data_IF_819983999989
#
_entry.id   IF_819983999989
#
_cell.length_a   1.000
_cell.length_b   1.000
_cell.length_c   1.000
_cell.angle_alpha   90.00
_cell.angle_beta   90.00
_cell.angle_gamma   90.00
#
_symmetry.space_group_name_H-M   'P 1'
#
loop_
_entity.id
_entity.type
_entity.pdbx_description
1 polymer ?
#
# COMPACT_ATOMS: atom_id res chain seq x y z
N UNK A 1 11.05 -8.87 -12.45
CA UNK A 1 9.70 -9.55 -12.50
C UNK A 1 9.85 -10.19 -10.76
N UNK A 2 8.68 -9.73 -9.98
CA UNK A 2 8.39 -10.35 -8.99
C UNK A 2 7.22 -11.48 -8.77
N UNK A 3 7.68 -12.23 -8.19
CA UNK A 3 6.67 -13.31 -7.99
C UNK A 3 5.99 -13.31 -5.80
N UNK A 4 5.15 -12.66 -6.37
CA UNK A 4 4.60 -13.11 -4.34
C UNK A 4 4.37 -14.82 -4.32
N UNK A 5 4.39 -15.68 -3.41
CA UNK A 5 3.73 -16.54 -3.37
C UNK A 5 3.15 -16.92 -1.77
N UNK A 6 2.31 -17.45 -1.27
CA UNK A 6 1.93 -18.15 -0.42
C UNK A 6 1.27 -17.29 0.58
N UNK A 7 0.30 -16.36 0.11
CA UNK A 7 -0.04 -15.28 0.16
C UNK A 7 -1.70 -15.70 0.38
N UNK A 8 -2.80 -14.56 2.00
CA UNK A 8 -3.57 -14.67 1.95
C UNK A 8 -4.00 -13.67 1.43
N UNK A 9 -4.97 -13.58 -0.07
CA UNK A 9 -4.96 -12.68 -0.83
C UNK A 9 -7.16 -12.03 -0.94
N UNK A 10 -6.71 -10.94 -0.22
CA UNK A 10 -8.03 -10.79 -0.19
C UNK A 10 -8.16 -9.39 -1.48
N UNK A 11 -9.34 -9.47 -1.90
CA UNK A 11 -9.35 -8.66 -3.70
C UNK A 11 -10.12 -7.29 -3.40
N UNK A 12 -10.66 -7.01 -2.37
CA UNK A 12 -11.36 -5.40 -2.06
C UNK A 12 -12.44 -6.33 -1.41
N UNK A 13 -12.93 -7.69 -1.29
CA UNK A 13 -14.55 -7.73 -1.27
C UNK A 13 -14.47 -9.22 -0.01
N UNK A 14 -13.43 -9.91 -0.89
CA UNK A 14 -13.49 -11.33 -0.14
C UNK A 14 -11.70 -11.73 -0.13
N UNK A 15 -11.65 -13.23 0.48
CA UNK A 15 -10.55 -13.64 0.49
C UNK A 15 -10.69 -14.42 -0.64
N UNK A 16 -9.78 -14.79 -1.58
CA UNK A 16 -9.59 -15.38 -2.79
C UNK A 16 -8.88 -16.73 -2.61
N UNK A 17 -8.87 -17.96 -3.30
CA UNK A 17 -8.60 -18.83 -3.41
C UNK A 17 -6.92 -19.17 -3.90
N UNK A 18 -6.73 -17.98 -4.66
CA UNK A 18 -5.30 -17.88 -5.46
C UNK A 18 -4.42 -17.50 -4.03
N UNK A 19 -3.36 -17.73 -3.86
CA UNK A 19 -2.02 -17.70 -3.19
C UNK A 19 -0.76 -17.07 -4.04
N UNK A 20 -0.66 -16.77 -4.76
CA UNK A 20 -0.03 -16.46 -5.76
C UNK A 20 0.21 -15.06 -6.57
N UNK A 21 1.04 -14.00 -6.50
CA UNK A 21 0.87 -12.74 -7.67
C UNK A 21 2.14 -12.87 -8.43
N UNK A 22 1.83 -12.74 -9.64
CA UNK A 22 3.13 -12.37 -10.57
C UNK A 22 3.40 -10.91 -11.00
N UNK A 23 4.31 -10.04 -10.65
CA UNK A 23 4.41 -8.95 -11.09
C UNK A 23 5.73 -8.38 -11.71
N UNK A 24 4.81 -7.67 -13.09
CA UNK A 24 6.14 -6.77 -14.10
C UNK A 24 5.74 -5.92 -14.17
N UNK A 25 6.85 -5.12 -14.74
CA UNK A 25 6.48 -3.61 -14.98
C UNK A 25 5.50 -2.95 -13.76
N UNK A 26 5.16 -2.91 -12.55
CA UNK A 26 4.68 -2.61 -11.30
C UNK A 26 3.34 -2.69 -12.08
N UNK A 27 3.12 -4.05 -12.76
CA UNK A 27 1.48 -4.44 -12.75
C UNK A 27 1.43 -5.62 -12.60
N UNK A 28 0.22 -5.83 -12.21
CA UNK A 28 -0.15 -7.44 -12.35
C UNK A 28 -0.15 -8.09 -13.68
N UNK A 29 0.82 -9.17 -13.64
CA UNK A 29 0.64 -10.06 -14.74
C UNK A 29 0.04 -11.32 -14.80
N UNK A 30 -0.29 -11.93 -13.63
CA UNK A 30 -1.42 -12.90 -13.28
C UNK A 30 -1.32 -12.95 -11.85
N UNK A 31 -2.58 -13.75 -11.21
CA UNK A 31 -2.59 -14.17 -9.86
C UNK A 31 -3.49 -15.59 -10.01
N UNK A 32 -2.79 -16.42 -9.46
CA UNK A 32 -3.15 -17.54 -9.72
C UNK A 32 -2.82 -18.68 -8.17
N UNK A 33 -3.21 -20.03 -8.32
CA UNK A 33 -2.91 -21.13 -7.46
C UNK A 33 -1.10 -21.48 -7.67
N UNK A 34 -0.52 -21.40 -6.97
CA UNK A 34 1.09 -22.20 -6.79
C UNK A 34 2.09 -21.62 -8.32
N UNK A 35 1.69 -20.02 -8.89
CA UNK A 35 2.20 -20.40 -9.80
C UNK A 35 3.40 -19.77 -9.61
N UNK A 36 4.29 -20.36 -11.35
CA UNK A 36 5.57 -20.62 -11.67
C UNK A 36 6.05 -19.72 -12.19
N UNK A 37 7.61 -19.22 -12.25
CA UNK A 37 8.00 -18.32 -12.70
C UNK A 37 9.17 -18.92 -13.20
N UNK A 38 10.33 -17.88 -13.84
CA UNK A 38 11.43 -18.24 -14.75
C UNK A 38 12.45 -18.15 -13.41
N UNK A 39 13.65 -18.60 -13.76
CA UNK A 39 14.98 -18.58 -12.82
C UNK A 39 15.30 -17.04 -12.29
N UNK A 40 15.02 -16.34 -13.12
CA UNK A 40 15.49 -14.71 -12.93
C UNK A 40 14.49 -14.54 -12.45
N UNK A 41 13.14 -14.41 -11.87
CA UNK A 41 12.12 -13.83 -10.86
C UNK A 41 12.47 -13.86 -9.60
N UNK A 42 12.57 -12.98 -9.26
CA UNK A 42 12.77 -12.46 -7.65
C UNK A 42 11.44 -13.11 -7.21
N UNK A 43 11.68 -14.32 -6.30
CA UNK A 43 10.69 -14.80 -5.43
C UNK A 43 10.35 -14.08 -3.52
N UNK A 44 9.45 -14.00 -3.44
CA UNK A 44 9.14 -13.49 -1.96
C UNK A 44 8.26 -14.30 -1.58
N UNK A 45 8.12 -15.52 -0.53
CA UNK A 45 7.06 -16.01 0.02
C UNK A 45 6.39 -15.82 1.49
N UNK A 46 5.21 -14.98 1.40
CA UNK A 46 4.62 -14.13 2.20
C UNK A 46 4.24 -14.84 3.26
N UNK A 47 4.83 -16.55 3.47
CA UNK A 47 4.25 -17.01 4.64
C UNK A 47 3.07 -16.98 5.43
N UNK A 48 1.85 -17.42 4.45
CA UNK A 48 0.78 -16.71 4.92
C UNK A 48 0.06 -15.16 4.99
N UNK A 49 0.99 -14.34 5.15
CA UNK A 49 0.59 -12.84 5.35
C UNK A 49 -0.39 -12.48 4.16
N UNK A 50 -1.35 -11.64 4.65
CA UNK A 50 -2.37 -11.23 4.02
C UNK A 50 -1.71 -9.84 3.07
N UNK A 51 -2.47 -9.90 1.85
CA UNK A 51 -2.37 -8.92 0.35
C UNK A 51 -3.57 -8.27 0.37
N UNK A 52 -3.73 -7.09 0.50
CA UNK A 52 -5.04 -6.53 -0.07
C UNK A 52 -5.01 -5.40 -0.89
N UNK A 53 -5.80 -4.63 -1.71
CA UNK A 53 -5.48 -3.67 -2.06
C UNK A 53 -4.96 -2.51 -0.68
N UNK A 54 -3.97 -1.50 -1.61
CA UNK A 54 -3.83 -0.26 -1.36
C UNK A 54 -4.93 0.79 0.02
N UNK A 55 -4.98 0.48 0.78
CA UNK A 55 -5.98 1.29 1.58
C UNK A 55 -5.87 3.08 1.37
N UNK A 56 -7.49 3.80 0.53
CA UNK A 56 -8.00 5.72 0.29
C UNK A 56 -8.54 5.66 1.31
N UNK A 57 -7.72 7.29 1.75
CA UNK A 57 -8.55 7.93 2.20
C UNK A 57 -9.00 9.05 1.56
N UNK A 58 -10.41 9.31 1.07
CA UNK A 58 -10.65 10.04 0.18
C UNK A 58 -10.81 11.34 0.42
N UNK A 59 -10.45 11.97 2.31
CA UNK A 59 -11.05 12.98 2.95
C UNK A 59 -9.61 12.74 4.04
N UNK A 60 -8.67 13.67 3.28
CA UNK A 60 -7.55 13.50 4.41
C UNK A 60 -6.73 15.49 4.55
N UNK A 61 -6.95 15.82 5.20
CA UNK A 61 -6.25 17.03 6.29
C UNK A 61 -4.52 16.73 5.98
N UNK A 62 -4.27 16.52 5.56
CA UNK A 62 -2.73 16.78 5.64
C UNK A 62 -1.86 17.94 6.46
N UNK A 63 -2.62 18.98 6.10
CA UNK A 63 -1.80 20.55 6.24
C UNK A 63 -2.55 20.92 7.96
N UNK A 64 -3.44 20.05 8.99
CA UNK A 64 -4.01 20.12 9.61
C UNK A 64 -2.92 19.89 11.13
N UNK A 65 -2.26 20.63 11.73
CA UNK A 65 -1.29 20.08 12.37
C UNK A 65 -2.11 19.69 13.89
N UNK A 66 -2.95 19.90 14.63
CA UNK A 66 -3.70 19.51 14.93
C UNK A 66 -5.56 19.26 14.86
N UNK A 67 -6.59 18.86 16.08
CA UNK A 67 -7.89 18.40 15.45
C UNK A 67 -8.58 20.10 15.74
N UNK A 68 -8.09 21.12 16.25
CA UNK A 68 -8.92 22.20 16.23
C UNK A 68 -8.02 23.52 15.01
N UNK A 69 -8.91 22.89 14.07
CA UNK A 69 -9.05 23.63 12.53
C UNK A 69 -8.63 25.14 12.69
N UNK A 70 -9.06 25.74 13.60
CA UNK A 70 -9.19 27.68 14.04
C UNK A 70 -8.12 27.50 14.69
N UNK A 71 -7.43 26.88 15.47
CA UNK A 71 -6.06 27.10 15.28
C UNK A 71 -4.96 26.79 14.32
N UNK A 72 -4.97 25.51 13.27
CA UNK A 72 -3.92 25.94 12.30
C UNK A 72 -3.42 27.12 11.77
N UNK A 73 -4.61 28.05 11.73
CA UNK A 73 -3.95 29.12 10.78
C UNK A 73 -2.76 29.93 11.86
N UNK A 74 -2.78 29.66 13.22
CA UNK A 74 -1.56 30.64 14.18
C UNK A 74 -0.54 30.28 13.86
N UNK A 75 -0.15 29.04 12.92
CA UNK A 75 1.29 28.58 12.90
C UNK A 75 2.00 28.44 11.56
N UNK A 76 2.91 29.19 11.68
CA UNK A 76 3.79 29.56 10.80
C UNK A 76 3.61 28.40 9.27
N UNK A 77 3.54 29.12 7.86
CA UNK A 77 3.03 27.94 6.80
C UNK A 77 4.30 27.26 6.45
N UNK A 78 5.57 27.63 6.91
CA UNK A 78 6.55 26.51 6.00
C UNK A 78 6.05 25.61 7.65
N UNK A 79 6.18 25.63 8.85
CA UNK A 79 5.35 24.89 9.81
C UNK A 79 4.48 23.51 9.19
N UNK A 80 3.69 24.00 9.09
CA UNK A 80 2.21 23.47 8.00
C UNK A 80 2.77 22.61 6.96
N UNK A 81 3.62 23.45 6.11
CA UNK A 81 4.24 22.66 5.10
C UNK A 81 4.99 21.33 5.09
N UNK A 82 6.40 21.33 6.25
CA UNK A 82 6.49 20.24 6.53
C UNK A 82 6.02 19.46 7.00
N UNK A 83 4.84 19.79 8.02
CA UNK A 83 4.01 18.69 8.86
C UNK A 83 3.11 17.94 7.85
N UNK A 84 2.59 18.81 6.64
CA UNK A 84 2.00 17.81 5.96
C UNK A 84 3.02 17.04 5.25
N UNK A 85 4.27 17.51 4.89
CA UNK A 85 5.36 16.42 3.73
C UNK A 85 5.30 15.10 5.28
N UNK A 86 5.76 15.54 6.29
CA UNK A 86 5.85 14.17 7.59
C UNK A 86 4.90 13.40 7.19
N UNK A 87 3.38 13.66 7.03
CA UNK A 87 2.54 13.27 7.51
C UNK A 87 2.10 12.13 6.19
N UNK A 88 2.30 12.70 4.96
CA UNK A 88 2.27 12.27 3.78
C UNK A 88 3.30 10.99 3.76
N UNK A 89 4.42 11.33 4.06
CA UNK A 89 5.74 10.46 3.97
C UNK A 89 5.00 8.64 5.03
N UNK A 90 4.34 9.29 6.00
CA UNK A 90 4.14 8.32 6.66
C UNK A 90 2.76 7.65 6.40
N UNK A 91 2.18 7.90 5.37
CA UNK A 91 1.14 7.30 4.71
C UNK A 91 1.43 6.88 3.64
N UNK A 92 2.14 6.56 3.04
CA UNK A 92 2.49 5.81 1.55
C UNK A 92 3.80 4.74 1.78
#
# INVERSE_FOLDING_TARGET
>A
MILLQNAKIFDGEKIINQNSILIKNNKFKNIGVNLKSSKDTNKINLKNYFVMPGLIDAHFHANTPNYDFYSSDKYPKNYIAFHAHNILNDTL
#
